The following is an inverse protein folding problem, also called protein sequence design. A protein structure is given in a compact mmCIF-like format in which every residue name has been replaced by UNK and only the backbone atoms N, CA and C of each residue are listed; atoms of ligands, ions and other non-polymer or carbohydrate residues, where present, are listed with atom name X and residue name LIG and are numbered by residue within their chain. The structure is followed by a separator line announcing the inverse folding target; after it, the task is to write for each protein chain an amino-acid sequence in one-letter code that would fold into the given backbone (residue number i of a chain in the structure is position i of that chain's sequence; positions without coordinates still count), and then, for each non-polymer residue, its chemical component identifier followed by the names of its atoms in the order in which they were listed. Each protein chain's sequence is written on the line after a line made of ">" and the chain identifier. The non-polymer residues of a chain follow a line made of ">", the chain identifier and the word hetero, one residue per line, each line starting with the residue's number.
data_IF_049451399618
#
_entry.id   IF_049451399618
#
_cell.length_a   1.000
_cell.length_b   1.000
_cell.length_c   1.000
_cell.angle_alpha   90.00
_cell.angle_beta   90.00
_cell.angle_gamma   90.00
#
_symmetry.space_group_name_H-M   'P 1'
#
loop_
_entity.id
_entity.type
_entity.pdbx_description
1 polymer ?
2 non-polymer ?
3 water ?
#
# COMPACT_ATOMS: atom_id res chain seq x y z
N UNK A 3 24.06 -8.70 27.50
CA UNK A 3 24.56 -7.50 26.77
C UNK A 3 23.46 -6.94 25.88
N UNK A 4 23.63 -5.69 25.45
CA UNK A 4 22.64 -5.03 24.60
C UNK A 4 23.15 -4.85 23.18
N UNK A 5 22.56 -5.57 22.24
CA UNK A 5 22.98 -5.48 20.85
C UNK A 5 21.97 -4.73 20.00
N UNK A 6 21.01 -4.07 20.65
CA UNK A 6 20.02 -3.29 19.92
C UNK A 6 20.70 -2.01 19.45
N UNK A 7 20.12 -1.40 18.43
CA UNK A 7 20.69 -0.20 17.81
C UNK A 7 19.75 0.99 17.83
N UNK A 8 20.24 2.12 18.33
CA UNK A 8 19.45 3.34 18.34
C UNK A 8 19.30 3.87 16.90
N UNK A 9 18.07 4.16 16.50
CA UNK A 9 17.80 4.68 15.18
C UNK A 9 17.22 6.08 15.27
N UNK A 10 17.64 6.94 14.33
CA UNK A 10 17.11 8.29 14.22
C UNK A 10 17.04 8.57 12.71
N UNK A 11 16.63 9.77 12.34
CA UNK A 11 16.55 10.13 10.93
C UNK A 11 17.94 10.03 10.31
N UNK A 12 18.97 10.11 11.14
CA UNK A 12 20.34 10.04 10.63
C UNK A 12 20.71 8.68 10.03
N UNK A 13 20.22 7.58 10.60
CA UNK A 13 20.59 6.26 10.05
C UNK A 13 19.43 5.32 9.73
N UNK A 14 18.19 5.78 9.95
CA UNK A 14 17.04 4.92 9.70
C UNK A 14 17.00 4.26 8.33
N UNK A 15 17.01 5.07 7.29
CA UNK A 15 16.95 4.54 5.93
C UNK A 15 18.11 3.63 5.54
N UNK A 16 19.34 4.06 5.78
CA UNK A 16 20.48 3.22 5.38
C UNK A 16 20.47 1.87 6.08
N UNK A 17 20.05 1.83 7.34
CA UNK A 17 19.99 0.56 8.07
C UNK A 17 18.93 -0.37 7.45
N UNK A 18 17.75 0.17 7.18
CA UNK A 18 16.68 -0.64 6.58
C UNK A 18 17.00 -1.12 5.17
N UNK A 19 17.61 -0.25 4.38
CA UNK A 19 17.96 -0.58 3.00
C UNK A 19 19.10 -1.54 2.83
N UNK A 20 20.06 -1.49 3.76
CA UNK A 20 21.24 -2.34 3.63
C UNK A 20 21.37 -3.56 4.53
N UNK A 21 20.27 -3.94 5.16
CA UNK A 21 20.24 -5.13 6.02
C UNK A 21 18.98 -5.90 5.62
N UNK A 22 19.09 -7.22 5.45
CA UNK A 22 17.93 -8.00 5.04
C UNK A 22 16.73 -7.89 5.99
N UNK A 23 16.97 -8.10 7.28
CA UNK A 23 15.90 -8.02 8.26
C UNK A 23 16.21 -6.99 9.33
N UNK A 24 15.30 -6.03 9.49
CA UNK A 24 15.48 -4.99 10.48
C UNK A 24 14.17 -4.78 11.24
N UNK A 25 14.26 -4.86 12.56
CA UNK A 25 13.09 -4.66 13.42
C UNK A 25 13.28 -3.31 14.09
N UNK A 26 12.18 -2.65 14.40
CA UNK A 26 12.24 -1.35 15.04
C UNK A 26 11.27 -1.26 16.19
N UNK A 27 11.79 -1.28 17.42
CA UNK A 27 10.96 -1.18 18.61
C UNK A 27 10.73 0.32 18.86
N UNK A 28 9.51 0.78 18.59
CA UNK A 28 9.14 2.18 18.79
C UNK A 28 8.69 2.27 20.26
N UNK A 29 9.41 3.07 21.04
CA UNK A 29 9.14 3.18 22.48
C UNK A 29 9.30 4.59 23.05
N UNK A 30 9.10 4.67 24.36
CA UNK A 30 9.24 5.91 25.13
C UNK A 30 9.38 5.49 26.59
N UNK A 31 10.18 6.22 27.35
CA UNK A 31 10.41 5.88 28.76
C UNK A 31 9.17 5.93 29.67
N UNK A 32 8.19 6.77 29.32
CA UNK A 32 6.99 6.93 30.13
C UNK A 32 5.93 5.86 29.89
N UNK A 33 6.23 4.95 28.95
CA UNK A 33 5.29 3.92 28.56
C UNK A 33 5.51 2.62 29.34
N UNK A 34 4.54 2.28 30.18
CA UNK A 34 4.61 1.09 31.02
C UNK A 34 4.80 -0.21 30.22
N UNK A 35 3.93 -0.48 29.22
CA UNK A 35 4.02 -1.68 28.40
C UNK A 35 5.39 -1.76 27.69
N UNK A 36 5.93 -0.61 27.30
CA UNK A 36 7.22 -0.57 26.64
C UNK A 36 8.31 -1.07 27.57
N UNK A 37 8.25 -0.62 28.81
CA UNK A 37 9.23 -1.00 29.81
C UNK A 37 9.22 -2.51 30.03
N UNK A 38 8.04 -3.11 30.00
CA UNK A 38 7.91 -4.54 30.19
C UNK A 38 8.36 -5.33 28.97
N UNK A 39 8.24 -4.72 27.79
CA UNK A 39 8.64 -5.38 26.53
C UNK A 39 10.16 -5.30 26.27
N UNK A 40 10.80 -4.22 26.72
CA UNK A 40 12.22 -4.03 26.46
C UNK A 40 13.15 -5.22 26.71
N UNK A 41 13.10 -5.84 27.90
CA UNK A 41 14.01 -6.98 28.11
C UNK A 41 13.76 -8.17 27.17
N UNK A 42 12.52 -8.35 26.75
CA UNK A 42 12.17 -9.43 25.84
C UNK A 42 12.74 -9.08 24.45
N UNK A 43 12.60 -7.83 24.04
CA UNK A 43 13.11 -7.38 22.74
C UNK A 43 14.62 -7.52 22.73
N UNK A 44 15.25 -7.14 23.84
CA UNK A 44 16.71 -7.24 23.98
C UNK A 44 17.19 -8.70 23.98
N UNK A 45 16.47 -9.54 24.71
CA UNK A 45 16.80 -10.95 24.78
C UNK A 45 16.77 -11.63 23.40
N UNK A 46 15.73 -11.35 22.63
CA UNK A 46 15.64 -11.94 21.29
C UNK A 46 16.72 -11.36 20.39
N UNK A 47 16.99 -10.06 20.52
CA UNK A 47 18.01 -9.43 19.70
C UNK A 47 19.37 -10.10 19.94
N UNK A 48 19.62 -10.49 21.19
CA UNK A 48 20.87 -11.17 21.54
C UNK A 48 20.88 -12.56 20.89
N UNK A 49 19.75 -13.26 20.92
CA UNK A 49 19.69 -14.59 20.32
C UNK A 49 20.04 -14.54 18.84
N UNK A 50 19.66 -13.45 18.16
CA UNK A 50 19.94 -13.31 16.74
C UNK A 50 21.06 -12.31 16.46
N UNK A 51 21.98 -12.18 17.40
CA UNK A 51 23.10 -11.26 17.24
C UNK A 51 23.83 -11.55 15.93
N UNK A 52 24.10 -10.50 15.15
CA UNK A 52 24.79 -10.65 13.88
C UNK A 52 23.94 -11.10 12.71
N UNK A 53 22.70 -11.50 12.97
CA UNK A 53 21.83 -12.00 11.90
C UNK A 53 20.73 -11.07 11.42
N UNK A 54 20.26 -10.20 12.32
CA UNK A 54 19.22 -9.22 12.00
C UNK A 54 19.46 -8.03 12.90
N UNK A 55 19.04 -6.85 12.45
CA UNK A 55 19.22 -5.65 13.25
C UNK A 55 17.97 -5.34 14.05
N UNK A 56 18.17 -5.17 15.36
CA UNK A 56 17.08 -4.86 16.26
C UNK A 56 17.20 -3.39 16.68
N UNK A 57 16.59 -2.54 15.88
CA UNK A 57 16.63 -1.12 16.15
C UNK A 57 15.62 -0.69 17.19
N UNK A 58 15.83 0.51 17.71
CA UNK A 58 14.95 1.09 18.71
C UNK A 58 14.77 2.53 18.28
N UNK A 59 13.52 2.96 18.19
CA UNK A 59 13.22 4.33 17.80
C UNK A 59 12.42 4.96 18.95
N UNK A 60 13.02 5.91 19.64
CA UNK A 60 12.28 6.59 20.69
C UNK A 60 11.34 7.55 19.96
N UNK A 61 10.04 7.35 20.13
CA UNK A 61 9.08 8.17 19.43
C UNK A 61 9.08 9.66 19.76
N UNK A 62 9.44 10.03 20.98
CA UNK A 62 9.44 11.47 21.30
C UNK A 62 10.58 12.23 20.62
N UNK A 63 11.65 11.54 20.25
CA UNK A 63 12.76 12.20 19.56
C UNK A 63 12.73 11.95 18.05
N UNK A 64 11.76 11.18 17.58
CA UNK A 64 11.64 10.85 16.16
C UNK A 64 10.18 10.93 15.72
N UNK A 65 9.54 12.06 16.01
CA UNK A 65 8.14 12.22 15.67
C UNK A 65 7.81 12.02 14.21
N UNK A 66 8.62 12.58 13.32
CA UNK A 66 8.36 12.44 11.90
C UNK A 66 8.39 10.99 11.44
N UNK A 67 9.35 10.21 11.95
CA UNK A 67 9.41 8.80 11.53
C UNK A 67 8.20 8.04 12.08
N UNK A 68 7.86 8.28 13.34
CA UNK A 68 6.73 7.61 13.96
C UNK A 68 5.48 7.94 13.13
N UNK A 69 5.33 9.20 12.75
CA UNK A 69 4.19 9.64 11.95
C UNK A 69 4.20 8.95 10.58
N UNK A 70 5.37 8.93 9.94
CA UNK A 70 5.49 8.31 8.63
C UNK A 70 4.89 6.90 8.62
N UNK A 71 5.14 6.11 9.67
CA UNK A 71 4.62 4.76 9.72
C UNK A 71 3.39 4.61 10.60
N UNK A 72 2.68 5.72 10.81
CA UNK A 72 1.48 5.78 11.61
C UNK A 72 1.53 5.08 12.97
N UNK A 73 2.61 5.29 13.71
CA UNK A 73 2.75 4.69 15.02
C UNK A 73 1.92 5.52 16.00
N UNK A 74 0.68 5.10 16.22
CA UNK A 74 -0.23 5.81 17.12
C UNK A 74 -0.20 5.27 18.54
N UNK A 75 0.17 4.01 18.69
CA UNK A 75 0.25 3.36 20.00
C UNK A 75 1.61 2.72 20.17
N UNK A 76 2.10 2.68 21.40
CA UNK A 76 3.39 2.03 21.66
C UNK A 76 3.19 1.10 22.85
N UNK A 77 4.02 0.04 22.92
CA UNK A 77 5.05 -0.17 21.90
C UNK A 77 4.51 -0.69 20.57
N UNK A 78 5.29 -0.45 19.51
CA UNK A 78 4.98 -0.94 18.18
C UNK A 78 6.30 -1.43 17.62
N UNK A 79 6.29 -2.60 17.00
CA UNK A 79 7.51 -3.14 16.43
C UNK A 79 7.33 -3.26 14.92
N UNK A 80 8.00 -2.37 14.19
CA UNK A 80 7.96 -2.38 12.74
C UNK A 80 8.90 -3.48 12.27
N UNK A 81 8.54 -4.17 11.20
CA UNK A 81 9.41 -5.20 10.66
C UNK A 81 9.67 -4.94 9.19
N UNK A 82 10.95 -4.81 8.85
CA UNK A 82 11.37 -4.53 7.48
C UNK A 82 12.18 -5.69 6.91
N UNK A 83 11.87 -6.08 5.69
CA UNK A 83 12.60 -7.16 5.02
C UNK A 83 12.93 -6.67 3.62
N UNK A 84 14.20 -6.73 3.26
CA UNK A 84 14.67 -6.25 1.96
C UNK A 84 14.25 -4.80 1.73
N UNK A 85 14.39 -4.00 2.79
CA UNK A 85 14.10 -2.58 2.72
C UNK A 85 12.65 -2.14 2.69
N UNK A 86 11.72 -3.07 2.89
CA UNK A 86 10.30 -2.70 2.85
C UNK A 86 9.57 -3.26 4.07
N UNK A 87 8.56 -2.53 4.54
CA UNK A 87 7.82 -2.97 5.71
C UNK A 87 6.94 -4.18 5.39
N UNK A 88 7.10 -5.23 6.19
CA UNK A 88 6.32 -6.45 6.00
C UNK A 88 5.35 -6.68 7.15
N UNK A 89 5.49 -5.93 8.23
CA UNK A 89 4.57 -6.06 9.36
C UNK A 89 4.80 -4.94 10.34
N UNK A 90 3.83 -4.76 11.23
CA UNK A 90 3.90 -3.75 12.29
C UNK A 90 3.12 -4.41 13.41
N UNK A 91 3.80 -4.73 14.50
CA UNK A 91 3.19 -5.39 15.66
C UNK A 91 2.95 -4.40 16.78
N UNK A 92 1.68 -4.21 17.13
CA UNK A 92 1.29 -3.27 18.18
C UNK A 92 1.16 -3.93 19.55
N UNK A 93 1.79 -3.35 20.56
CA UNK A 93 1.74 -3.91 21.91
C UNK A 93 2.96 -4.77 22.16
N UNK A 94 3.24 -5.10 23.41
CA UNK A 94 4.39 -5.94 23.73
C UNK A 94 4.22 -7.30 23.03
N UNK A 95 5.16 -7.66 22.15
CA UNK A 95 5.05 -8.94 21.44
C UNK A 95 5.52 -10.12 22.29
N UNK A 96 4.72 -11.17 22.33
CA UNK A 96 5.06 -12.37 23.09
C UNK A 96 6.42 -12.84 22.57
N UNK A 97 7.27 -13.36 23.45
CA UNK A 97 8.59 -13.80 22.99
C UNK A 97 8.50 -14.85 21.90
N UNK A 98 7.57 -15.81 22.05
CA UNK A 98 7.46 -16.84 21.05
C UNK A 98 7.08 -16.23 19.70
N UNK A 99 6.15 -15.30 19.70
CA UNK A 99 5.74 -14.64 18.46
C UNK A 99 6.90 -13.87 17.83
N UNK A 100 7.68 -13.18 18.67
CA UNK A 100 8.81 -12.40 18.18
C UNK A 100 9.91 -13.30 17.55
N UNK A 101 10.25 -14.39 18.22
CA UNK A 101 11.27 -15.31 17.71
C UNK A 101 10.77 -16.01 16.46
N UNK A 102 9.49 -16.35 16.47
CA UNK A 102 8.86 -17.03 15.34
C UNK A 102 8.89 -16.12 14.10
N UNK A 103 8.61 -14.84 14.31
CA UNK A 103 8.60 -13.87 13.23
C UNK A 103 9.99 -13.70 12.63
N UNK A 104 10.99 -13.57 13.49
CA UNK A 104 12.37 -13.44 13.03
C UNK A 104 12.79 -14.66 12.20
N UNK A 105 12.58 -15.85 12.76
CA UNK A 105 12.93 -17.08 12.07
C UNK A 105 12.28 -17.12 10.69
N UNK A 106 11.01 -16.77 10.64
CA UNK A 106 10.26 -16.75 9.39
C UNK A 106 10.90 -15.88 8.31
N UNK A 107 11.39 -14.72 8.70
CA UNK A 107 11.98 -13.82 7.71
C UNK A 107 13.46 -14.01 7.43
N UNK A 108 14.14 -14.84 8.21
CA UNK A 108 15.55 -15.11 7.98
C UNK A 108 15.71 -16.37 7.12
N UNK B 3 16.29 -17.04 -5.48
CA UNK B 3 15.69 -16.80 -4.13
C UNK B 3 14.24 -16.36 -4.28
N UNK B 4 13.49 -16.39 -3.17
CA UNK B 4 12.08 -16.01 -3.18
C UNK B 4 11.88 -14.80 -2.27
N UNK B 5 11.62 -13.65 -2.88
CA UNK B 5 11.42 -12.44 -2.08
C UNK B 5 9.96 -12.06 -1.93
N UNK B 6 9.05 -12.93 -2.35
CA UNK B 6 7.62 -12.65 -2.19
C UNK B 6 7.30 -12.69 -0.70
N UNK B 7 6.17 -12.08 -0.34
CA UNK B 7 5.78 -12.01 1.06
C UNK B 7 4.42 -12.63 1.35
N UNK B 8 4.38 -13.51 2.34
CA UNK B 8 3.11 -14.11 2.70
C UNK B 8 2.33 -13.03 3.46
N UNK B 9 1.08 -12.85 3.07
CA UNK B 9 0.19 -11.88 3.68
C UNK B 9 -0.99 -12.62 4.30
N UNK B 10 -1.40 -12.16 5.48
CA UNK B 10 -2.57 -12.74 6.14
C UNK B 10 -3.31 -11.55 6.72
N UNK B 11 -4.43 -11.82 7.38
CA UNK B 11 -5.20 -10.72 7.97
C UNK B 11 -4.39 -10.07 9.10
N UNK B 12 -3.31 -10.73 9.49
CA UNK B 12 -2.46 -10.20 10.54
C UNK B 12 -1.54 -9.03 10.07
N UNK B 13 -1.10 -9.04 8.80
CA UNK B 13 -0.23 -7.96 8.32
C UNK B 13 -0.69 -7.28 7.03
N UNK B 14 -1.82 -7.73 6.47
CA UNK B 14 -2.32 -7.16 5.22
C UNK B 14 -2.43 -5.62 5.19
N UNK B 15 -3.15 -5.03 6.14
CA UNK B 15 -3.32 -3.58 6.11
C UNK B 15 -2.03 -2.83 6.40
N UNK B 16 -1.23 -3.38 7.32
CA UNK B 16 0.03 -2.76 7.66
C UNK B 16 0.92 -2.67 6.43
N UNK B 17 0.96 -3.74 5.64
CA UNK B 17 1.79 -3.76 4.44
C UNK B 17 1.31 -2.81 3.35
N UNK B 18 0.02 -2.82 3.04
CA UNK B 18 -0.44 -1.92 1.99
C UNK B 18 -0.38 -0.44 2.37
N UNK B 19 -0.57 -0.12 3.64
CA UNK B 19 -0.54 1.28 4.06
C UNK B 19 0.87 1.85 4.19
N UNK B 20 1.88 0.98 4.25
CA UNK B 20 3.26 1.46 4.44
C UNK B 20 4.26 1.20 3.31
N UNK B 21 3.76 0.95 2.11
CA UNK B 21 4.61 0.69 0.95
C UNK B 21 3.91 1.35 -0.22
N UNK B 22 4.67 1.97 -1.13
CA UNK B 22 4.04 2.62 -2.29
C UNK B 22 3.31 1.64 -3.20
N UNK B 23 3.99 0.58 -3.60
CA UNK B 23 3.38 -0.40 -4.48
C UNK B 23 3.38 -1.77 -3.85
N UNK B 24 2.20 -2.35 -3.75
CA UNK B 24 2.05 -3.70 -3.18
C UNK B 24 1.17 -4.51 -4.09
N UNK B 25 1.69 -5.65 -4.55
CA UNK B 25 0.91 -6.54 -5.38
C UNK B 25 0.46 -7.69 -4.46
N UNK B 26 -0.70 -8.25 -4.75
CA UNK B 26 -1.20 -9.34 -3.93
C UNK B 26 -1.71 -10.47 -4.81
N UNK B 27 -0.92 -11.55 -4.87
CA UNK B 27 -1.29 -12.71 -5.67
C UNK B 27 -2.22 -13.55 -4.79
N UNK B 28 -3.50 -13.50 -5.14
CA UNK B 28 -4.57 -14.23 -4.43
C UNK B 28 -4.65 -15.62 -5.06
N UNK B 29 -4.35 -16.64 -4.26
CA UNK B 29 -4.31 -18.01 -4.77
C UNK B 29 -4.96 -19.05 -3.85
N UNK B 30 -5.07 -20.27 -4.37
CA UNK B 30 -5.61 -21.41 -3.65
C UNK B 30 -4.83 -22.66 -4.08
N UNK B 31 -4.75 -23.64 -3.19
CA UNK B 31 -4.03 -24.88 -3.45
C UNK B 31 -4.56 -25.76 -4.58
N UNK B 32 -5.87 -25.83 -4.77
CA UNK B 32 -6.42 -26.67 -5.83
C UNK B 32 -6.60 -25.89 -7.13
N UNK B 33 -5.70 -24.95 -7.37
CA UNK B 33 -5.78 -24.09 -8.54
C UNK B 33 -4.54 -24.27 -9.41
N UNK B 34 -4.70 -24.99 -10.52
CA UNK B 34 -3.58 -25.26 -11.43
C UNK B 34 -2.94 -23.97 -11.98
N UNK B 35 -3.76 -23.04 -12.48
CA UNK B 35 -3.22 -21.78 -13.01
C UNK B 35 -2.41 -21.04 -11.96
N UNK B 36 -2.85 -21.11 -10.71
CA UNK B 36 -2.12 -20.45 -9.62
C UNK B 36 -0.73 -21.03 -9.56
N UNK B 37 -0.65 -22.34 -9.69
CA UNK B 37 0.62 -23.04 -9.64
C UNK B 37 1.52 -22.62 -10.81
N UNK B 38 0.94 -22.46 -11.98
CA UNK B 38 1.74 -22.05 -13.13
C UNK B 38 2.24 -20.61 -13.00
N UNK B 39 1.42 -19.78 -12.37
CA UNK B 39 1.74 -18.35 -12.18
C UNK B 39 2.82 -18.13 -11.11
N UNK B 40 2.83 -18.99 -10.11
CA UNK B 40 3.78 -18.86 -9.00
C UNK B 40 5.22 -18.53 -9.42
N UNK B 41 5.83 -19.34 -10.29
CA UNK B 41 7.21 -19.02 -10.68
C UNK B 41 7.39 -17.70 -11.43
N UNK B 42 6.36 -17.28 -12.17
CA UNK B 42 6.41 -16.02 -12.91
C UNK B 42 6.37 -14.86 -11.90
N UNK B 43 5.44 -14.97 -10.95
CA UNK B 43 5.26 -13.95 -9.90
C UNK B 43 6.55 -13.81 -9.12
N UNK B 44 7.16 -14.94 -8.77
CA UNK B 44 8.41 -14.94 -8.02
C UNK B 44 9.58 -14.33 -8.81
N UNK B 45 9.62 -14.58 -10.11
CA UNK B 45 10.69 -14.06 -10.96
C UNK B 45 10.64 -12.54 -11.04
N UNK B 46 9.44 -11.99 -11.25
CA UNK B 46 9.28 -10.54 -11.32
C UNK B 46 9.54 -9.90 -9.95
N UNK B 47 9.13 -10.59 -8.88
CA UNK B 47 9.38 -10.05 -7.54
C UNK B 47 10.88 -9.89 -7.31
N UNK B 48 11.67 -10.84 -7.81
CA UNK B 48 13.13 -10.77 -7.67
C UNK B 48 13.67 -9.58 -8.49
N UNK B 49 13.16 -9.41 -9.70
CA UNK B 49 13.60 -8.30 -10.54
C UNK B 49 13.39 -6.99 -9.79
N UNK B 50 12.25 -6.86 -9.10
CA UNK B 50 11.95 -5.65 -8.35
C UNK B 50 12.22 -5.73 -6.86
N UNK B 51 13.18 -6.55 -6.48
CA UNK B 51 13.55 -6.72 -5.08
C UNK B 51 13.80 -5.37 -4.42
N UNK B 52 13.21 -5.17 -3.25
CA UNK B 52 13.37 -3.93 -2.50
C UNK B 52 12.65 -2.69 -3.06
N UNK B 53 12.00 -2.82 -4.21
CA UNK B 53 11.31 -1.70 -4.85
C UNK B 53 9.78 -1.73 -4.76
N UNK B 54 9.23 -2.93 -4.69
CA UNK B 54 7.79 -3.10 -4.57
C UNK B 54 7.61 -4.39 -3.79
N UNK B 55 6.50 -4.51 -3.07
CA UNK B 55 6.25 -5.72 -2.29
C UNK B 55 5.37 -6.66 -3.09
N UNK B 56 5.82 -7.90 -3.23
CA UNK B 56 5.05 -8.88 -3.96
C UNK B 56 4.46 -9.85 -2.96
N UNK B 57 3.25 -9.54 -2.51
CA UNK B 57 2.58 -10.39 -1.54
C UNK B 57 1.83 -11.55 -2.15
N UNK B 58 1.58 -12.56 -1.32
CA UNK B 58 0.83 -13.73 -1.75
C UNK B 58 -0.23 -13.93 -0.67
N UNK B 59 -1.47 -14.12 -1.11
CA UNK B 59 -2.57 -14.28 -0.17
C UNK B 59 -3.37 -15.55 -0.48
N UNK B 60 -3.29 -16.52 0.41
CA UNK B 60 -4.04 -17.77 0.21
C UNK B 60 -5.48 -17.44 0.57
N UNK B 61 -6.37 -17.43 -0.42
CA UNK B 61 -7.77 -17.09 -0.17
C UNK B 61 -8.52 -18.07 0.72
N UNK B 62 -8.08 -19.32 0.80
CA UNK B 62 -8.75 -20.30 1.67
C UNK B 62 -8.44 -19.98 3.14
N UNK B 63 -7.31 -19.33 3.39
CA UNK B 63 -6.90 -19.00 4.77
C UNK B 63 -7.17 -17.55 5.18
N UNK B 64 -7.63 -16.75 4.22
CA UNK B 64 -7.92 -15.33 4.45
C UNK B 64 -9.20 -15.01 3.72
N UNK B 65 -10.23 -15.77 4.06
CA UNK B 65 -11.53 -15.67 3.43
C UNK B 65 -12.14 -14.28 3.41
N UNK B 66 -12.06 -13.58 4.54
CA UNK B 66 -12.62 -12.23 4.62
C UNK B 66 -11.98 -11.25 3.62
N UNK B 67 -10.68 -11.36 3.40
CA UNK B 67 -10.03 -10.41 2.49
C UNK B 67 -10.51 -10.64 1.06
N UNK B 68 -10.74 -11.90 0.71
CA UNK B 68 -11.23 -12.25 -0.62
C UNK B 68 -12.61 -11.62 -0.81
N UNK B 69 -13.39 -11.60 0.25
CA UNK B 69 -14.73 -11.02 0.18
C UNK B 69 -14.64 -9.49 0.12
N UNK B 70 -13.74 -8.91 0.92
CA UNK B 70 -13.56 -7.46 0.97
C UNK B 70 -13.20 -6.86 -0.39
N UNK B 71 -12.31 -7.52 -1.13
CA UNK B 71 -11.93 -7.00 -2.44
C UNK B 71 -12.60 -7.71 -3.62
N UNK B 72 -13.75 -8.33 -3.34
CA UNK B 72 -14.54 -9.03 -4.33
C UNK B 72 -13.77 -9.87 -5.32
N UNK B 73 -12.93 -10.76 -4.81
CA UNK B 73 -12.15 -11.64 -5.67
C UNK B 73 -13.13 -12.64 -6.29
N UNK B 74 -13.21 -12.62 -7.62
CA UNK B 74 -14.15 -13.48 -8.35
C UNK B 74 -13.53 -14.63 -9.13
N UNK B 75 -12.21 -14.64 -9.24
CA UNK B 75 -11.50 -15.69 -9.94
C UNK B 75 -10.11 -15.76 -9.34
N UNK B 76 -9.45 -16.90 -9.50
CA UNK B 76 -8.09 -17.06 -9.02
C UNK B 76 -7.27 -17.80 -10.09
N UNK B 77 -5.99 -17.44 -10.20
CA UNK B 77 -5.40 -16.40 -9.37
C UNK B 77 -5.83 -15.01 -9.82
N UNK B 78 -5.77 -14.05 -8.89
CA UNK B 78 -6.07 -12.64 -9.19
C UNK B 78 -4.96 -11.88 -8.49
N UNK B 79 -4.32 -10.96 -9.20
CA UNK B 79 -3.26 -10.18 -8.60
C UNK B 79 -3.76 -8.77 -8.33
N UNK B 80 -4.04 -8.46 -7.07
CA UNK B 80 -4.52 -7.12 -6.72
C UNK B 80 -3.35 -6.16 -6.72
N UNK B 81 -3.57 -4.94 -7.20
CA UNK B 81 -2.53 -3.94 -7.25
C UNK B 81 -2.90 -2.76 -6.36
N UNK B 82 -2.11 -2.51 -5.32
CA UNK B 82 -2.35 -1.39 -4.43
C UNK B 82 -1.23 -0.35 -4.60
N UNK B 83 -1.62 0.92 -4.68
CA UNK B 83 -0.64 1.99 -4.78
C UNK B 83 -1.08 3.00 -3.72
N UNK B 84 -0.12 3.38 -2.87
CA UNK B 84 -0.37 4.30 -1.77
C UNK B 84 -1.53 3.88 -0.89
N UNK B 85 -1.66 2.57 -0.70
CA UNK B 85 -2.69 2.02 0.18
C UNK B 85 -4.10 1.79 -0.34
N UNK B 86 -4.33 2.07 -1.61
CA UNK B 86 -5.67 1.91 -2.18
C UNK B 86 -5.60 1.06 -3.44
N UNK B 87 -6.65 0.29 -3.71
CA UNK B 87 -6.68 -0.56 -4.91
C UNK B 87 -6.79 0.27 -6.19
N UNK B 88 -5.87 0.05 -7.13
CA UNK B 88 -5.86 0.81 -8.38
C UNK B 88 -5.97 -0.03 -9.63
N UNK B 89 -5.83 -1.35 -9.48
CA UNK B 89 -5.88 -2.23 -10.64
C UNK B 89 -5.82 -3.68 -10.18
N UNK B 90 -5.90 -4.59 -11.13
CA UNK B 90 -5.82 -6.01 -10.85
C UNK B 90 -5.53 -6.75 -12.16
N UNK B 91 -4.99 -7.96 -12.03
CA UNK B 91 -4.69 -8.80 -13.17
C UNK B 91 -5.37 -10.13 -12.84
N UNK B 92 -6.29 -10.56 -13.68
CA UNK B 92 -7.02 -11.80 -13.46
C UNK B 92 -6.43 -12.95 -14.27
N UNK B 93 -6.16 -14.07 -13.59
CA UNK B 93 -5.61 -15.23 -14.26
C UNK B 93 -4.10 -15.31 -14.21
N UNK B 94 -3.55 -16.40 -14.72
CA UNK B 94 -2.09 -16.57 -14.72
C UNK B 94 -1.52 -15.73 -15.85
N UNK B 95 -1.18 -14.48 -15.56
CA UNK B 95 -0.63 -13.59 -16.57
C UNK B 95 0.85 -13.87 -16.84
N UNK B 96 1.27 -13.60 -18.07
CA UNK B 96 2.64 -13.81 -18.48
C UNK B 96 3.59 -12.83 -17.79
N UNK B 97 4.87 -13.18 -17.74
CA UNK B 97 5.89 -12.36 -17.10
C UNK B 97 5.94 -10.93 -17.67
N UNK B 98 5.87 -10.81 -19.00
CA UNK B 98 5.92 -9.51 -19.64
C UNK B 98 4.79 -8.61 -19.22
N UNK B 99 3.58 -9.15 -19.16
CA UNK B 99 2.42 -8.37 -18.77
C UNK B 99 2.54 -7.92 -17.30
N UNK B 100 2.95 -8.85 -16.44
CA UNK B 100 3.11 -8.51 -15.03
C UNK B 100 4.23 -7.46 -14.88
N UNK B 101 5.36 -7.68 -15.53
CA UNK B 101 6.48 -6.72 -15.47
C UNK B 101 6.06 -5.35 -15.95
N UNK B 102 5.37 -5.30 -17.09
CA UNK B 102 4.92 -4.03 -17.65
C UNK B 102 4.04 -3.28 -16.66
N UNK B 103 3.15 -4.02 -16.00
CA UNK B 103 2.23 -3.45 -15.01
C UNK B 103 2.96 -2.91 -13.79
N UNK B 104 3.98 -3.62 -13.33
CA UNK B 104 4.75 -3.17 -12.19
C UNK B 104 5.46 -1.86 -12.54
N UNK B 105 6.14 -1.86 -13.68
CA UNK B 105 6.86 -0.66 -14.12
C UNK B 105 5.88 0.51 -14.27
N UNK B 106 4.71 0.22 -14.81
CA UNK B 106 3.70 1.26 -15.01
C UNK B 106 3.39 1.99 -13.72
N UNK B 107 3.28 1.24 -12.62
CA UNK B 107 2.93 1.83 -11.34
C UNK B 107 4.08 2.30 -10.46
N UNK B 108 5.31 1.96 -10.84
CA UNK B 108 6.47 2.38 -10.06
C UNK B 108 7.04 3.69 -10.60
N UNK C 3 4.78 15.90 -6.09
CA UNK C 3 4.44 14.46 -6.20
C UNK C 3 3.05 14.27 -6.80
N UNK C 4 2.93 13.35 -7.75
CA UNK C 4 1.65 13.07 -8.39
C UNK C 4 1.07 11.74 -7.93
N UNK C 5 0.04 11.79 -7.09
CA UNK C 5 -0.58 10.57 -6.60
C UNK C 5 -1.89 10.24 -7.33
N UNK C 6 -2.19 10.99 -8.39
CA UNK C 6 -3.41 10.73 -9.15
C UNK C 6 -3.26 9.43 -9.93
N UNK C 7 -4.38 8.84 -10.33
CA UNK C 7 -4.39 7.57 -11.05
C UNK C 7 -5.08 7.60 -12.40
N UNK C 8 -4.38 7.16 -13.44
CA UNK C 8 -4.97 7.08 -14.78
C UNK C 8 -6.05 5.99 -14.79
N UNK C 9 -7.26 6.35 -15.23
CA UNK C 9 -8.36 5.39 -15.30
C UNK C 9 -8.69 5.05 -16.73
N UNK C 10 -9.03 3.78 -16.92
CA UNK C 10 -9.33 3.24 -18.23
C UNK C 10 -10.40 2.16 -18.04
N UNK C 11 -10.99 1.64 -19.11
CA UNK C 11 -11.99 0.59 -18.95
C UNK C 11 -11.33 -0.61 -18.26
N UNK C 12 -10.01 -0.70 -18.38
CA UNK C 12 -9.28 -1.82 -17.76
C UNK C 12 -9.37 -1.84 -16.23
N UNK C 13 -9.38 -0.68 -15.59
CA UNK C 13 -9.44 -0.62 -14.12
C UNK C 13 -10.55 0.24 -13.53
N UNK C 14 -11.36 0.89 -14.36
CA UNK C 14 -12.40 1.77 -13.83
C UNK C 14 -13.30 1.11 -12.80
N UNK C 15 -14.01 0.07 -13.22
CA UNK C 15 -14.94 -0.61 -12.34
C UNK C 15 -14.31 -1.13 -11.07
N UNK C 16 -13.15 -1.75 -11.18
CA UNK C 16 -12.57 -2.28 -9.95
C UNK C 16 -12.13 -1.19 -8.96
N UNK C 17 -11.71 -0.03 -9.49
CA UNK C 17 -11.29 1.06 -8.62
C UNK C 17 -12.49 1.65 -7.85
N UNK C 18 -13.60 1.91 -8.53
CA UNK C 18 -14.73 2.49 -7.81
C UNK C 18 -15.43 1.49 -6.87
N UNK C 19 -15.37 0.20 -7.19
CA UNK C 19 -16.00 -0.81 -6.34
C UNK C 19 -15.21 -1.20 -5.10
N UNK C 20 -13.92 -0.87 -5.07
CA UNK C 20 -13.05 -1.24 -3.95
C UNK C 20 -12.42 -0.09 -3.18
N UNK C 21 -13.00 1.10 -3.30
CA UNK C 21 -12.51 2.29 -2.60
C UNK C 21 -13.75 3.07 -2.26
N UNK C 22 -13.84 3.54 -1.03
CA UNK C 22 -15.03 4.27 -0.60
C UNK C 22 -15.28 5.53 -1.42
N UNK C 23 -14.24 6.34 -1.57
CA UNK C 23 -14.34 7.59 -2.31
C UNK C 23 -13.37 7.65 -3.47
N UNK C 24 -13.91 7.81 -4.66
CA UNK C 24 -13.11 7.92 -5.86
C UNK C 24 -13.57 9.15 -6.65
N UNK C 25 -12.63 10.05 -6.92
CA UNK C 25 -12.94 11.23 -7.72
C UNK C 25 -12.38 10.97 -9.11
N UNK C 26 -13.03 11.51 -10.13
CA UNK C 26 -12.56 11.31 -11.49
C UNK C 26 -12.49 12.61 -12.26
N UNK C 27 -11.28 13.12 -12.45
CA UNK C 27 -11.07 14.37 -13.18
C UNK C 27 -11.12 14.00 -14.67
N UNK C 28 -12.18 14.44 -15.35
CA UNK C 28 -12.37 14.13 -16.77
C UNK C 28 -11.72 15.24 -17.58
N UNK C 29 -10.80 14.86 -18.47
CA UNK C 29 -10.08 15.84 -19.26
C UNK C 29 -9.80 15.37 -20.69
N UNK C 30 -9.18 16.26 -21.47
CA UNK C 30 -8.79 15.97 -22.84
C UNK C 30 -7.61 16.88 -23.19
N UNK C 31 -6.76 16.41 -24.10
CA UNK C 31 -5.59 17.19 -24.48
C UNK C 31 -5.87 18.59 -25.04
N UNK C 32 -6.99 18.78 -25.72
CA UNK C 32 -7.32 20.08 -26.29
C UNK C 32 -7.95 21.05 -25.31
N UNK C 33 -8.30 20.56 -24.13
CA UNK C 33 -8.97 21.35 -23.11
C UNK C 33 -8.05 22.21 -22.24
N UNK C 34 -7.91 23.49 -22.61
CA UNK C 34 -7.06 24.42 -21.88
C UNK C 34 -7.40 24.56 -20.40
N UNK C 35 -8.69 24.74 -20.07
CA UNK C 35 -9.09 24.86 -18.67
C UNK C 35 -8.73 23.63 -17.84
N UNK C 36 -8.68 22.45 -18.48
CA UNK C 36 -8.35 21.21 -17.77
C UNK C 36 -6.90 21.24 -17.33
N UNK C 37 -6.06 21.84 -18.18
CA UNK C 37 -4.65 21.97 -17.86
C UNK C 37 -4.49 22.95 -16.71
N UNK C 38 -5.37 23.95 -16.63
CA UNK C 38 -5.31 24.92 -15.55
C UNK C 38 -5.78 24.28 -14.24
N UNK C 39 -6.73 23.37 -14.33
CA UNK C 39 -7.29 22.68 -13.17
C UNK C 39 -6.40 21.58 -12.61
N UNK C 40 -5.66 20.92 -13.49
CA UNK C 40 -4.76 19.83 -13.14
C UNK C 40 -3.90 20.03 -11.89
N UNK C 41 -3.18 21.16 -11.78
CA UNK C 41 -2.35 21.39 -10.59
C UNK C 41 -3.16 21.42 -9.29
N UNK C 42 -4.35 21.98 -9.35
CA UNK C 42 -5.19 22.04 -8.16
C UNK C 42 -5.62 20.63 -7.78
N UNK C 43 -6.06 19.86 -8.77
CA UNK C 43 -6.51 18.50 -8.51
C UNK C 43 -5.37 17.67 -7.91
N UNK C 44 -4.19 17.76 -8.50
CA UNK C 44 -3.05 17.01 -7.99
C UNK C 44 -2.70 17.44 -6.57
N UNK C 45 -2.70 18.75 -6.30
CA UNK C 45 -2.38 19.22 -4.96
C UNK C 45 -3.33 18.63 -3.92
N UNK C 46 -4.63 18.62 -4.20
CA UNK C 46 -5.56 18.07 -3.25
C UNK C 46 -5.36 16.56 -3.15
N UNK C 47 -5.10 15.91 -4.29
CA UNK C 47 -4.88 14.45 -4.29
C UNK C 47 -3.79 14.14 -3.29
N UNK C 48 -2.73 14.95 -3.30
CA UNK C 48 -1.61 14.76 -2.38
C UNK C 48 -1.99 14.98 -0.92
N UNK C 49 -2.80 16.01 -0.65
CA UNK C 49 -3.21 16.26 0.73
C UNK C 49 -3.97 15.06 1.28
N UNK C 50 -4.71 14.36 0.40
CA UNK C 50 -5.47 13.19 0.85
C UNK C 50 -4.86 11.87 0.43
N UNK C 51 -3.53 11.87 0.28
CA UNK C 51 -2.82 10.66 -0.11
C UNK C 51 -3.23 9.51 0.81
N UNK C 52 -3.56 8.36 0.20
CA UNK C 52 -3.96 7.19 0.96
C UNK C 52 -5.38 7.15 1.53
N UNK C 53 -6.13 8.25 1.40
CA UNK C 53 -7.50 8.32 1.94
C UNK C 53 -8.62 8.27 0.90
N UNK C 54 -8.33 8.76 -0.30
CA UNK C 54 -9.33 8.73 -1.36
C UNK C 54 -8.54 8.58 -2.64
N UNK C 55 -9.15 8.00 -3.66
CA UNK C 55 -8.47 7.83 -4.94
C UNK C 55 -8.82 8.99 -5.88
N UNK C 56 -7.79 9.65 -6.38
CA UNK C 56 -7.98 10.76 -7.29
C UNK C 56 -7.64 10.30 -8.70
N UNK C 57 -8.66 9.83 -9.41
CA UNK C 57 -8.42 9.35 -10.76
C UNK C 57 -8.54 10.42 -11.81
N UNK C 58 -8.00 10.11 -12.99
CA UNK C 58 -8.04 11.00 -14.13
C UNK C 58 -8.52 10.15 -15.28
N UNK C 59 -9.46 10.70 -16.04
CA UNK C 59 -10.03 9.99 -17.17
C UNK C 59 -9.93 10.86 -18.42
N UNK C 60 -9.17 10.39 -19.40
CA UNK C 60 -9.03 11.13 -20.66
C UNK C 60 -10.29 10.74 -21.46
N UNK C 61 -11.26 11.64 -21.53
CA UNK C 61 -12.49 11.33 -22.22
C UNK C 61 -12.34 11.02 -23.70
N UNK C 62 -11.30 11.56 -24.35
CA UNK C 62 -11.09 11.26 -25.76
C UNK C 62 -10.65 9.80 -26.00
N UNK C 63 -9.98 9.22 -25.01
CA UNK C 63 -9.51 7.83 -25.13
C UNK C 63 -10.44 6.84 -24.44
N UNK C 64 -11.46 7.33 -23.74
CA UNK C 64 -12.41 6.48 -23.03
C UNK C 64 -13.82 7.02 -23.19
N UNK C 65 -14.24 7.17 -24.44
CA UNK C 65 -15.56 7.70 -24.74
C UNK C 65 -16.67 6.92 -24.09
N UNK C 66 -16.57 5.59 -24.11
CA UNK C 66 -17.63 4.78 -23.53
C UNK C 66 -17.86 5.10 -22.05
N UNK C 67 -16.78 5.21 -21.28
CA UNK C 67 -16.91 5.52 -19.85
C UNK C 67 -17.49 6.93 -19.69
N UNK C 68 -16.94 7.88 -20.45
CA UNK C 68 -17.40 9.26 -20.38
C UNK C 68 -18.91 9.36 -20.65
N UNK C 69 -19.38 8.65 -21.67
CA UNK C 69 -20.81 8.68 -21.99
C UNK C 69 -21.65 7.99 -20.92
N UNK C 70 -21.13 6.88 -20.40
CA UNK C 70 -21.84 6.12 -19.36
C UNK C 70 -22.20 7.02 -18.18
N UNK C 71 -21.35 8.00 -17.88
CA UNK C 71 -21.68 8.88 -16.78
C UNK C 71 -22.10 10.28 -17.20
N UNK C 72 -22.53 10.40 -18.45
CA UNK C 72 -23.03 11.67 -18.98
C UNK C 72 -22.06 12.84 -18.86
N UNK C 73 -20.79 12.60 -19.15
CA UNK C 73 -19.81 13.68 -19.11
C UNK C 73 -19.87 14.45 -20.44
N UNK C 74 -20.24 15.71 -20.38
CA UNK C 74 -20.32 16.48 -21.60
C UNK C 74 -19.23 17.53 -21.55
N UNK C 75 -19.42 18.52 -20.69
CA UNK C 75 -18.43 19.57 -20.58
C UNK C 75 -17.29 19.21 -19.64
N UNK C 76 -16.08 19.61 -20.00
CA UNK C 76 -14.92 19.36 -19.17
C UNK C 76 -14.18 20.69 -19.00
N UNK C 77 -13.47 20.86 -17.88
CA UNK C 77 -13.35 19.88 -16.80
C UNK C 77 -14.59 19.59 -15.97
N UNK C 78 -14.73 18.32 -15.61
CA UNK C 78 -15.79 17.85 -14.74
C UNK C 78 -15.13 16.81 -13.84
N UNK C 79 -15.42 16.86 -12.55
CA UNK C 79 -14.87 15.89 -11.61
C UNK C 79 -16.01 15.07 -11.04
N UNK C 80 -16.07 13.81 -11.43
CA UNK C 80 -17.10 12.91 -10.94
C UNK C 80 -16.74 12.51 -9.53
N UNK C 81 -17.77 12.28 -8.72
CA UNK C 81 -17.60 11.86 -7.35
C UNK C 81 -18.30 10.52 -7.14
N UNK C 82 -17.53 9.49 -6.85
CA UNK C 82 -18.10 8.16 -6.59
C UNK C 82 -17.90 7.79 -5.12
N UNK C 83 -18.96 7.32 -4.49
CA UNK C 83 -18.89 6.86 -3.11
C UNK C 83 -19.55 5.49 -3.10
N UNK C 84 -18.85 4.54 -2.48
CA UNK C 84 -19.32 3.17 -2.40
C UNK C 84 -19.70 2.64 -3.78
N UNK C 85 -18.86 2.96 -4.76
CA UNK C 85 -19.04 2.47 -6.12
C UNK C 85 -20.13 3.04 -6.98
N UNK C 86 -20.79 4.10 -6.52
CA UNK C 86 -21.86 4.71 -7.28
C UNK C 86 -21.66 6.22 -7.40
N UNK C 87 -22.12 6.80 -8.50
CA UNK C 87 -21.98 8.24 -8.73
C UNK C 87 -22.96 8.99 -7.86
N UNK C 88 -22.42 9.86 -7.00
CA UNK C 88 -23.24 10.60 -6.07
C UNK C 88 -23.24 12.11 -6.28
N UNK C 89 -22.27 12.61 -7.05
CA UNK C 89 -22.15 14.05 -7.27
C UNK C 89 -21.07 14.31 -8.33
N UNK C 90 -20.85 15.60 -8.61
CA UNK C 90 -19.82 15.99 -9.55
C UNK C 90 -19.55 17.49 -9.41
N UNK C 91 -18.33 17.89 -9.74
CA UNK C 91 -17.94 19.29 -9.71
C UNK C 91 -17.81 19.66 -11.19
N UNK C 92 -18.76 20.45 -11.67
CA UNK C 92 -18.79 20.85 -13.06
C UNK C 92 -17.96 22.11 -13.26
N UNK C 93 -16.97 22.01 -14.14
CA UNK C 93 -16.09 23.13 -14.44
C UNK C 93 -14.86 23.13 -13.56
N UNK C 94 -13.95 24.06 -13.81
CA UNK C 94 -12.74 24.18 -13.01
C UNK C 94 -13.16 24.80 -11.67
N UNK C 95 -12.77 24.16 -10.58
CA UNK C 95 -13.09 24.71 -9.26
C UNK C 95 -11.79 25.03 -8.52
N UNK C 96 -11.88 25.89 -7.52
CA UNK C 96 -10.69 26.25 -6.75
C UNK C 96 -10.33 25.15 -5.74
N UNK C 97 -9.16 25.27 -5.14
CA UNK C 97 -8.69 24.28 -4.17
C UNK C 97 -9.64 24.10 -3.00
N UNK C 98 -10.07 25.20 -2.41
CA UNK C 98 -10.99 25.14 -1.28
C UNK C 98 -12.27 24.39 -1.59
N UNK C 99 -12.83 24.59 -2.79
CA UNK C 99 -14.06 23.92 -3.16
C UNK C 99 -13.84 22.41 -3.31
N UNK C 100 -12.74 22.04 -3.96
CA UNK C 100 -12.42 20.63 -4.14
C UNK C 100 -12.19 19.97 -2.77
N UNK C 101 -11.38 20.62 -1.93
CA UNK C 101 -11.11 20.09 -0.61
C UNK C 101 -12.38 19.91 0.21
N UNK C 102 -13.26 20.91 0.18
CA UNK C 102 -14.52 20.84 0.91
C UNK C 102 -15.35 19.65 0.47
N UNK C 103 -15.39 19.42 -0.84
CA UNK C 103 -16.16 18.32 -1.41
C UNK C 103 -15.58 16.98 -0.96
N UNK C 104 -14.27 16.89 -0.89
CA UNK C 104 -13.63 15.64 -0.44
C UNK C 104 -14.02 15.41 1.02
N UNK C 105 -13.85 16.43 1.86
CA UNK C 105 -14.19 16.32 3.29
C UNK C 105 -15.64 15.87 3.44
N UNK C 106 -16.51 16.52 2.66
CA UNK C 106 -17.93 16.23 2.66
C UNK C 106 -18.25 14.74 2.45
N UNK C 107 -17.57 14.11 1.50
CA UNK C 107 -17.86 12.72 1.20
C UNK C 107 -17.00 11.68 1.90
N UNK C 108 -15.97 12.11 2.61
CA UNK C 108 -15.11 11.18 3.36
C UNK C 108 -15.68 10.90 4.74
X LIG D 1 23.62 -4.71 15.01
X LIG D 1 24.51 -5.74 14.57
X LIG D 1 24.18 -4.07 16.29
X LIG D 1 24.33 -5.07 17.30
X LIG E 1 9.64 -7.49 0.74
X LIG E 1 10.79 -6.64 0.73
X LIG E 1 10.07 -8.90 1.15
X LIG E 1 11.05 -9.38 0.22
X LIG F 1 2.53 -13.72 7.29
X LIG F 1 3.41 -14.75 7.74
X LIG F 1 1.64 -13.26 8.44
X LIG F 1 2.45 -12.79 9.51
X LIG G 1 24.76 -1.98 20.02
X LIG G 1 26.15 -2.16 20.32
X LIG G 1 24.61 -1.12 18.76
X LIG G 1 25.32 0.11 18.90
X LIG H 1 -2.83 6.07 -5.99
X LIG H 1 -2.08 7.22 -5.60
X LIG H 1 -4.05 5.91 -5.09
X LIG H 1 -3.63 5.68 -3.74
X LIG I 1 -25.93 17.55 -2.02
X LIG I 1 -25.18 17.38 -0.82
X LIG I 1 -24.97 17.58 -3.22
X LIG I 1 -24.07 18.68 -3.09
X LIG J 1 -4.69 2.22 -17.08
X LIG J 1 -3.34 2.32 -16.63
X LIG J 1 -5.41 1.08 -16.35
X LIG J 1 -4.75 -0.16 -16.62
X LIG K 1 -0.35 5.92 -13.50
X LIG K 1 -1.67 6.07 -12.99
X LIG K 1 -0.21 4.58 -14.21
X LIG K 1 -1.12 4.52 -15.31
#
# INVERSE_FOLDING_TARGET
>A
KKEDVTLVLTEENFDEVIRNNKLVLVDCWAEWCAPCHLYEPIYKKVAEKYKGKAVFGRLNVDENQKIADKYSVLNIPTTLIFVNGQLVDSLVGAVDEDTLESTVNKYLK
>B
KKEDVTLVLTEENFDEVIRNNKLVLVDCWAEWCAPCHLYEPIYKKVAEKYKGKAVFGRLNVDENQKIADKYSVLNIPTTLIFVNGQLVDSLVGAVDEDTLESTVNKYLK
>C
KKEDVTLVLTEENFDEVIRNNKLVLVDCWAEWCAPCHLYEPIYKKVAEKYKGKAVFGRLNVDENQKIADKYSVLNIPTTLIFVNGQLVDSLVGAVDEDTLESTVNKYLK
>D hetero
1 EDO C1 O1 C2 O2
>E hetero
1 EDO C1 O1 C2 O2
>F hetero
1 EDO C1 O1 C2 O2
>G hetero
1 EDO C1 O1 C2 O2
>H hetero
1 EDO C1 O1 C2 O2
>I hetero
1 EDO C1 O1 C2 O2
>J hetero
1 EDO C1 O1 C2 O2
>K hetero
1 EDO C1 O1 C2 O2
#
